data_IF_744825171874
#
_entry.id   IF_744825171874
#
_cell.length_a   1.000
_cell.length_b   1.000
_cell.length_c   1.000
_cell.angle_alpha   90.00
_cell.angle_beta   90.00
_cell.angle_gamma   90.00
#
_symmetry.space_group_name_H-M   'P 1'
#
loop_
_entity.id
_entity.type
_entity.pdbx_description
1 polymer ?
#
# COMPACT_ATOMS: atom_id res chain seq x y z
N UNK A 1 13.57 -9.39 8.69
CA UNK A 1 12.00 -9.54 8.48
C UNK A 1 11.49 -10.18 6.95
N UNK A 2 11.26 -11.24 6.49
CA UNK A 2 10.94 -11.47 5.46
C UNK A 2 9.84 -11.12 4.74
N UNK A 3 8.64 -10.67 5.68
CA UNK A 3 7.52 -10.26 5.25
C UNK A 3 7.38 -8.94 4.54
N UNK A 4 8.31 -7.69 5.02
CA UNK A 4 8.33 -6.66 4.04
C UNK A 4 8.77 -6.37 2.34
N UNK A 5 9.12 -7.18 2.10
CA UNK A 5 9.65 -7.34 0.90
C UNK A 5 8.59 -7.84 0.18
N UNK A 6 7.90 -8.90 0.37
CA UNK A 6 6.46 -10.00 -0.28
C UNK A 6 5.18 -8.51 0.14
N UNK A 7 5.16 -7.99 1.33
CA UNK A 7 4.49 -6.88 0.85
C UNK A 7 4.48 -5.46 -0.09
N UNK A 8 5.94 -5.64 -0.21
CA UNK A 8 6.38 -4.33 -1.12
C UNK A 8 6.14 -4.85 -2.31
N UNK A 9 6.85 -5.92 -2.80
CA UNK A 9 6.59 -6.29 -4.36
C UNK A 9 4.90 -6.53 -4.51
N UNK A 10 4.01 -7.15 -3.80
CA UNK A 10 2.45 -6.83 -3.93
C UNK A 10 2.07 -6.09 -3.90
N UNK A 11 2.33 -4.49 -3.34
CA UNK A 11 1.64 -2.62 -3.36
C UNK A 11 2.98 -2.35 -4.89
N UNK A 12 3.96 -2.59 -5.21
CA UNK A 12 4.29 -2.41 -6.94
C UNK A 12 3.54 -2.92 -7.87
N UNK A 13 3.10 -4.99 -7.47
CA UNK A 13 2.55 -5.60 -8.40
C UNK A 13 1.30 -4.81 -8.73
N UNK A 14 0.09 -4.31 -7.77
CA UNK A 14 -1.07 -3.27 -7.84
C UNK A 14 -0.89 -2.72 -8.27
N UNK A 15 0.08 -1.18 -7.55
CA UNK A 15 0.70 -0.38 -8.75
C UNK A 15 0.62 -0.14 -10.07
N UNK A 16 1.45 -1.69 -10.80
CA UNK A 16 1.43 -1.73 -12.13
C UNK A 16 -0.03 -2.14 -13.00
N UNK A 17 -0.94 -2.61 -12.06
CA UNK A 17 -1.65 -3.34 -12.56
C UNK A 17 -2.87 -1.94 -12.46
N UNK A 18 -2.93 -1.05 -11.60
CA UNK A 18 -3.73 -0.06 -11.27
C UNK A 18 -3.94 0.82 -12.41
N UNK A 19 -5.13 1.30 -12.69
CA UNK A 19 -5.77 2.42 -13.35
C UNK A 19 -5.28 3.44 -13.29
N UNK A 20 -4.82 4.16 -14.37
CA UNK A 20 -4.36 5.88 -14.50
C UNK A 20 -5.18 6.72 -13.68
N UNK A 21 -6.22 6.23 -12.69
CA UNK A 21 -7.04 6.60 -12.17
C UNK A 21 -6.65 6.85 -10.78
N UNK A 22 -6.66 7.96 -9.96
CA UNK A 22 -7.01 7.29 -8.34
C UNK A 22 -8.18 6.10 -8.01
N UNK A 23 -7.31 4.97 -7.49
CA UNK A 23 -7.48 3.74 -7.47
C UNK A 23 -6.94 3.44 -5.47
N UNK A 24 -8.18 2.64 -5.17
CA UNK A 24 -7.81 2.65 -3.72
C UNK A 24 -8.10 0.82 -3.81
N UNK A 25 -7.29 0.39 -2.86
CA UNK A 25 -6.97 -0.92 -2.59
C UNK A 25 -6.58 -1.33 -1.09
N UNK A 26 -6.72 -2.77 -1.12
CA UNK A 26 -6.53 -3.32 -0.11
C UNK A 26 -5.70 -4.59 -0.30
N UNK A 27 -4.80 -5.05 1.29
CA UNK A 27 -4.39 -6.35 0.84
C UNK A 27 -5.16 -7.42 2.28
N UNK A 28 -5.81 -7.71 2.57
CA UNK A 28 -6.41 -8.52 3.22
C UNK A 28 -5.58 -10.10 3.58
N UNK A 29 -4.54 -10.27 2.82
CA UNK A 29 -3.88 -11.38 2.97
C UNK A 29 -3.00 -11.11 3.84
N UNK A 30 -2.37 -9.70 4.35
CA UNK A 30 -1.22 -9.72 4.76
C UNK A 30 -1.63 -8.61 6.18
N UNK A 31 -0.90 -8.93 7.12
CA UNK A 31 -1.15 -7.60 8.71
C UNK A 31 -1.28 -6.10 7.80
N UNK A 32 -2.39 -5.91 8.63
CA UNK A 32 -2.83 -4.54 8.21
C UNK A 32 -1.59 -3.46 8.72
N UNK A 33 -1.33 -3.73 9.73
CA UNK A 33 -0.30 -3.20 10.16
C UNK A 33 1.01 -3.18 9.43
N UNK A 34 1.67 -3.90 9.06
CA UNK A 34 2.81 -4.17 8.06
C UNK A 34 2.32 -3.44 7.15
N UNK A 35 1.36 -3.92 6.42
CA UNK A 35 1.05 -3.11 5.15
C UNK A 35 1.23 -1.71 5.46
N UNK A 36 0.56 -1.11 6.62
CA UNK A 36 0.38 0.72 6.29
C UNK A 36 1.46 0.91 6.78
N UNK A 37 2.84 0.29 7.36
CA UNK A 37 3.81 0.76 7.64
C UNK A 37 4.81 0.61 6.45
N UNK A 38 4.76 -0.33 5.34
CA UNK A 38 5.12 -0.56 4.10
C UNK A 38 4.69 0.94 3.26
N UNK A 39 3.43 1.14 3.13
CA UNK A 39 2.78 2.00 2.32
C UNK A 39 3.56 3.32 2.80
N UNK A 40 3.61 4.02 3.86
CA UNK A 40 3.79 4.75 4.54
C UNK A 40 5.92 4.85 4.31
N UNK A 41 6.31 4.12 3.81
CA UNK A 41 7.73 4.08 3.88
C UNK A 41 7.81 4.11 2.37
N UNK A 42 6.73 3.35 1.32
CA UNK A 42 6.93 3.48 -0.08
C UNK A 42 6.67 5.44 -0.67
N UNK A 43 5.54 5.83 0.09
CA UNK A 43 5.07 6.66 0.31
C UNK A 43 6.61 8.33 0.75
N UNK A 44 7.31 7.52 1.48
CA UNK A 44 8.90 8.49 1.81
C UNK A 44 9.40 8.41 0.59
N UNK A 45 9.86 7.50 -0.08
CA UNK A 45 10.19 7.07 -1.04
C UNK A 45 9.76 7.41 -2.89
N UNK A 46 8.32 7.62 -2.52
CA UNK A 46 7.86 8.21 -3.62
C UNK A 46 6.35 8.87 -3.33
N UNK A 47 6.65 9.84 -3.25
CA UNK A 47 5.42 10.78 -2.49
C UNK A 47 3.96 11.32 -2.99
N UNK A 48 4.70 11.27 -4.50
CA UNK A 48 3.57 11.56 -5.53
C UNK A 48 2.62 9.96 -6.61
N UNK A 49 3.15 9.02 -6.04
CA UNK A 49 2.34 7.59 -6.78
C UNK A 49 1.64 6.48 -6.16
N UNK A 50 1.82 7.18 -4.75
CA UNK A 50 0.98 6.26 -3.00
C UNK A 50 1.06 7.18 -2.26
N UNK A 51 0.09 6.98 -1.75
CA UNK A 51 -0.82 7.96 -0.96
C UNK A 51 0.13 7.41 0.76
N UNK A 52 0.02 8.16 1.78
CA UNK A 52 0.27 7.54 3.10
C UNK A 52 -0.91 7.30 3.47
N UNK A 53 -1.01 5.50 4.52
CA UNK A 53 -2.49 5.44 4.76
C UNK A 53 -2.31 5.03 6.61
N UNK A 54 -3.28 4.15 7.06
CA UNK A 54 -3.12 4.03 8.50
C UNK A 54 -4.25 3.28 8.94
N UNK A 55 -4.11 2.47 9.58
CA UNK A 55 -5.50 1.65 10.12
C UNK A 55 -6.74 1.91 10.48
N UNK A 56 -7.99 1.97 9.44
CA UNK A 56 -8.86 2.78 9.63
C UNK A 56 -9.66 1.74 10.90
N UNK A 57 -11.31 2.46 11.17
CA UNK A 57 -12.26 1.17 11.73
C UNK A 57 -12.42 0.16 11.61
N UNK A 58 -11.94 -0.47 10.89
CA UNK A 58 -12.47 -1.59 9.95
C UNK A 58 -11.04 -2.56 10.39
N UNK A 59 -10.06 -1.52 10.67
CA UNK A 59 -8.54 -2.45 10.80
C UNK A 59 -8.17 -2.89 9.62
N UNK A 60 -8.71 -1.98 8.45
CA UNK A 60 -8.07 -2.24 7.29
C UNK A 60 -6.92 -1.50 6.91
N UNK A 61 -5.64 -1.58 6.05
CA UNK A 61 -4.66 -0.54 5.98
C UNK A 61 -5.28 -0.03 4.16
N UNK A 62 -5.91 1.09 3.49
CA UNK A 62 -6.29 1.25 2.57
C UNK A 62 -5.25 1.91 1.48
N UNK A 63 -4.72 1.04 0.26
CA UNK A 63 -3.83 1.79 -0.56
C UNK A 63 -4.42 2.35 -1.48
N UNK A 64 -3.51 3.65 -1.55
CA UNK A 64 -4.48 4.49 -2.14
C UNK A 64 -2.98 5.13 -3.95
N UNK A 65 -3.24 4.69 -4.46
CA UNK A 65 -2.44 5.22 -5.69
C UNK A 65 -3.00 6.43 -6.47
N UNK A 66 -2.05 7.14 -6.74
CA UNK A 66 -2.19 8.44 -7.31
C UNK A 66 -1.28 8.68 -8.82
N UNK A 67 -2.08 8.55 -9.94
CA UNK A 67 -1.15 8.16 -10.82
C UNK A 67 -1.38 8.75 -12.53
#
# INVERSE_FOLDING_TARGET
MAYRDYIEEAIRNLYKKAPNDPSIHTLEEFNQQDVADTVNQLHLENSTLITETTLNYSNTADITFDK
#
